data_IF_471520531167
#
_entry.id   IF_471520531167
#
_cell.length_a   1.000
_cell.length_b   1.000
_cell.length_c   1.000
_cell.angle_alpha   90.00
_cell.angle_beta   90.00
_cell.angle_gamma   90.00
#
_symmetry.space_group_name_H-M   'P 1'
#
loop_
_entity.id
_entity.type
_entity.pdbx_description
1 polymer ?
#
# COMPACT_ATOMS: atom_id res chain seq x y z
N UNK A 1 -7.84 -17.07 3.85
CA UNK A 1 -7.43 -16.48 2.65
C UNK A 1 -6.18 -16.33 2.19
N UNK A 2 -6.30 -17.33 1.40
CA UNK A 2 -4.75 -17.18 0.49
C UNK A 2 -4.60 -15.70 -0.20
N UNK A 3 -3.73 -14.83 0.05
CA UNK A 3 -3.38 -13.76 -1.05
C UNK A 3 -3.72 -14.21 -2.50
N UNK A 4 -4.25 -12.80 -3.19
CA UNK A 4 -4.46 -13.01 -5.22
C UNK A 4 -3.22 -13.15 -5.94
N UNK A 5 -2.44 -13.59 -4.68
CA UNK A 5 -0.62 -13.47 -5.51
C UNK A 5 -0.04 -14.76 -5.50
N UNK A 6 -0.13 -15.57 -4.14
CA UNK A 6 0.07 -17.18 -4.00
C UNK A 6 1.69 -16.42 -3.10
N UNK A 7 1.69 -16.40 -1.63
CA UNK A 7 3.28 -16.27 -0.88
C UNK A 7 3.37 -17.70 -1.31
N UNK A 8 4.60 -17.58 -1.75
CA UNK A 8 6.03 -19.05 -1.48
C UNK A 8 6.19 -18.69 -0.20
N UNK A 9 6.46 -19.47 0.78
CA UNK A 9 6.76 -19.38 2.07
C UNK A 9 8.29 -19.14 2.27
N UNK A 10 9.04 -18.08 1.96
CA UNK A 10 10.45 -17.69 2.04
C UNK A 10 10.99 -18.54 3.83
N UNK A 11 11.56 -19.74 4.13
CA UNK A 11 11.89 -20.40 5.22
C UNK A 11 13.46 -19.96 5.38
N UNK A 12 13.58 -18.62 6.32
CA UNK A 12 14.92 -18.95 6.66
C UNK A 12 15.40 -19.57 8.22
N UNK A 13 16.48 -20.45 7.94
CA UNK A 13 16.66 -21.62 8.84
C UNK A 13 17.58 -20.61 9.83
N UNK A 14 17.02 -20.42 10.82
CA UNK A 14 17.70 -20.19 12.24
C UNK A 14 17.44 -22.17 12.62
N UNK A 15 19.16 -22.19 13.03
CA UNK A 15 19.79 -23.11 13.82
C UNK A 15 18.93 -23.74 15.02
N UNK A 16 19.20 -25.42 14.54
CA UNK A 16 18.41 -25.96 15.74
C UNK A 16 20.19 -26.40 16.87
N UNK A 17 18.76 -26.91 17.89
CA UNK A 17 19.25 -28.13 18.72
C UNK A 17 18.87 -28.92 18.99
N UNK A 18 18.28 -30.33 17.88
CA UNK A 18 18.10 -31.92 18.72
C UNK A 18 17.61 -31.56 19.91
N UNK A 19 16.18 -32.61 20.00
CA UNK A 19 15.94 -33.54 20.84
C UNK A 19 14.71 -34.79 20.15
N UNK A 20 14.37 -35.50 20.26
CA UNK A 20 14.27 -36.44 19.95
C UNK A 20 12.51 -37.26 20.46
N UNK A 21 11.73 -37.74 19.18
CA UNK A 21 11.15 -38.73 19.53
C UNK A 21 9.48 -38.77 19.65
N UNK A 22 8.77 -39.26 19.02
CA UNK A 22 7.60 -39.93 19.14
C UNK A 22 5.69 -39.45 18.87
N UNK A 23 5.40 -39.92 17.57
CA UNK A 23 4.02 -40.50 16.84
C UNK A 23 3.36 -40.05 17.79
N UNK A 24 2.18 -39.36 16.76
CA UNK A 24 0.63 -39.84 16.57
C UNK A 24 -0.65 -39.36 17.37
N UNK A 25 -1.22 -38.82 17.11
CA UNK A 25 -2.57 -38.57 17.51
C UNK A 25 -3.61 -38.08 17.98
N UNK A 26 -4.80 -37.48 17.42
CA UNK A 26 -6.45 -37.43 18.01
C UNK A 26 -6.53 -36.53 19.28
N UNK A 27 -6.89 -35.64 19.06
CA UNK A 27 -8.80 -34.88 18.72
C UNK A 27 -9.30 -35.08 20.41
N UNK A 28 -9.98 -34.14 21.26
CA UNK A 28 -11.06 -34.18 22.16
C UNK A 28 -10.34 -33.61 23.61
N UNK A 29 -10.66 -31.94 23.54
CA UNK A 29 -11.77 -31.00 24.22
C UNK A 29 -11.83 -31.93 25.52
N UNK A 30 -11.61 -31.16 26.96
CA UNK A 30 -12.18 -30.93 28.18
C UNK A 30 -11.88 -30.71 29.63
N UNK A 31 -11.40 -29.20 29.92
CA UNK A 31 -11.41 -28.73 31.19
C UNK A 31 -11.81 -29.87 32.27
N UNK A 32 -10.21 -29.20 33.40
CA UNK A 32 -11.24 -29.34 34.46
C UNK A 32 -10.12 -28.42 35.80
N UNK A 33 -10.29 -27.48 36.82
CA UNK A 33 -10.27 -26.30 37.59
C UNK A 33 -9.74 -27.02 38.46
N UNK A 34 -8.33 -26.95 39.43
CA UNK A 34 -8.42 -27.12 41.00
C UNK A 34 -7.03 -26.51 41.38
N UNK A 35 -7.07 -25.49 41.75
CA UNK A 35 -6.83 -24.94 43.33
C UNK A 35 -5.61 -25.02 44.02
N UNK A 36 -4.94 -24.21 44.25
CA UNK A 36 -4.26 -23.28 45.82
C UNK A 36 -3.55 -24.71 46.75
N UNK A 37 -2.28 -24.50 47.10
CA UNK A 37 -1.96 -22.46 47.81
C UNK A 37 -0.77 -21.99 48.26
N UNK A 38 -0.66 -21.03 48.81
CA UNK A 38 -0.21 -20.28 49.34
C UNK A 38 0.56 -20.47 50.77
N UNK A 39 1.34 -20.04 50.75
CA UNK A 39 2.32 -19.38 52.47
C UNK A 39 3.66 -19.20 52.41
N UNK A 40 4.56 -18.48 53.01
CA UNK A 40 5.93 -18.84 53.58
C UNK A 40 6.36 -17.07 53.86
N UNK A 41 6.21 -16.54 54.86
CA UNK A 41 7.18 -15.48 55.41
C UNK A 41 8.40 -15.69 55.68
N UNK A 42 9.08 -15.09 55.67
CA UNK A 42 10.12 -14.42 56.62
C UNK A 42 11.50 -13.87 56.54
N UNK A 43 11.95 -12.35 56.89
CA UNK A 43 12.87 -11.98 57.71
C UNK A 43 13.86 -11.64 56.91
N UNK A 44 14.38 -10.32 57.25
CA UNK A 44 15.41 -9.63 58.41
C UNK A 44 15.50 -8.27 58.06
N UNK A 45 15.66 -7.24 59.65
CA UNK A 45 15.84 -6.06 59.23
C UNK A 45 17.12 -5.45 59.38
N UNK A 46 17.42 -4.11 59.25
CA UNK A 46 18.65 -3.57 59.93
C UNK A 46 18.58 -1.53 59.70
N UNK A 47 18.55 -0.89 60.53
CA UNK A 47 18.22 0.06 60.94
C UNK A 47 19.30 1.63 60.61
N UNK A 48 18.80 2.29 60.69
CA UNK A 48 19.89 3.79 61.11
C UNK A 48 21.07 3.98 60.83
N UNK A 49 21.91 6.00 60.61
CA UNK A 49 21.38 6.62 61.31
C UNK A 49 21.36 8.26 60.33
N UNK A 50 21.19 8.89 61.38
CA UNK A 50 21.35 10.56 60.96
C UNK A 50 22.77 11.62 60.16
N UNK A 51 22.41 12.49 59.84
CA UNK A 51 22.03 13.92 60.81
C UNK A 51 22.11 15.47 59.55
N UNK A 52 20.97 16.16 59.81
CA UNK A 52 21.11 17.25 59.79
C UNK A 52 21.65 18.23 58.72
N UNK A 53 20.82 19.55 58.18
CA UNK A 53 21.09 20.67 57.95
C UNK A 53 19.92 21.44 57.86
N UNK A 54 19.56 22.37 58.14
CA UNK A 54 18.23 23.23 57.89
C UNK A 54 18.88 24.51 57.17
N UNK A 55 17.94 24.55 56.29
CA UNK A 55 17.51 26.47 56.17
C UNK A 55 15.80 26.57 55.69
N UNK A 56 14.98 27.16 56.77
CA UNK A 56 13.40 27.65 56.57
C UNK A 56 13.72 28.66 55.82
N UNK A 57 12.55 28.25 54.47
CA UNK A 57 12.07 29.90 54.15
C UNK A 57 10.37 29.53 53.67
N UNK A 58 9.84 29.70 54.93
CA UNK A 58 8.29 30.15 54.48
C UNK A 58 7.49 29.10 53.76
N UNK A 59 6.47 28.71 54.17
CA UNK A 59 5.15 27.80 53.48
C UNK A 59 4.16 28.86 53.03
N UNK A 60 4.15 29.04 51.93
CA UNK A 60 2.09 29.58 51.76
C UNK A 60 1.28 28.22 51.96
N UNK A 61 -0.11 28.54 52.34
CA UNK A 61 -1.40 28.17 52.74
C UNK A 61 -1.61 27.31 51.82
N UNK A 62 -2.14 25.82 51.43
CA UNK A 62 -2.92 25.11 50.60
C UNK A 62 -4.33 25.64 50.03
N UNK A 63 -4.05 25.84 48.91
CA UNK A 63 -5.65 25.68 48.04
C UNK A 63 -6.37 24.50 48.16
N UNK A 64 -7.72 24.61 48.26
CA UNK A 64 -8.72 23.48 48.51
C UNK A 64 -8.52 22.49 46.85
N UNK A 65 -8.19 21.22 46.87
CA UNK A 65 -8.04 20.12 45.87
C UNK A 65 -9.70 20.19 45.62
N UNK A 66 -10.15 20.37 44.90
CA UNK A 66 -11.41 19.56 44.53
C UNK A 66 -11.25 18.70 43.55
N UNK A 67 -11.66 17.36 44.42
CA UNK A 67 -11.97 16.25 43.37
C UNK A 67 -12.96 16.12 42.38
N UNK A 68 -12.29 16.73 40.72
CA UNK A 68 -13.34 16.26 39.79
C UNK A 68 -12.83 14.74 39.59
N UNK A 69 -13.56 14.11 39.49
CA UNK A 69 -13.91 12.14 38.71
C UNK A 69 -12.98 12.53 37.58
N UNK A 70 -11.50 11.57 38.10
CA UNK A 70 -11.07 10.77 36.82
C UNK A 70 -11.73 10.63 35.79
N UNK A 71 -11.43 11.74 34.67
CA UNK A 71 -11.77 11.28 32.94
C UNK A 71 -11.47 10.28 32.86
N UNK A 72 -12.70 9.46 32.30
CA UNK A 72 -12.54 8.18 32.12
C UNK A 72 -11.09 8.09 31.03
N UNK A 73 -10.94 7.04 31.11
CA UNK A 73 -9.58 7.11 30.23
C UNK A 73 -10.25 6.51 28.56
N UNK A 74 -9.69 7.42 27.41
CA UNK A 74 -10.37 7.11 26.20
C UNK A 74 -10.17 5.14 25.95
N UNK A 75 -11.25 4.83 25.72
CA UNK A 75 -11.70 3.14 25.31
C UNK A 75 -10.12 2.95 24.21
N UNK A 76 -9.22 2.31 24.03
CA UNK A 76 -8.22 2.27 23.32
C UNK A 76 -8.52 1.48 22.13
N UNK A 77 -8.55 2.46 21.25
CA UNK A 77 -9.50 2.62 19.92
C UNK A 77 -8.44 1.99 19.14
N UNK A 78 -8.57 0.69 18.69
CA UNK A 78 -7.58 0.19 18.11
C UNK A 78 -6.46 0.54 17.40
N UNK A 79 -5.72 0.07 16.51
CA UNK A 79 -4.77 1.36 15.44
C UNK A 79 -5.72 1.19 14.68
N UNK A 80 -5.65 2.37 13.87
CA UNK A 80 -6.27 2.51 12.72
C UNK A 80 -5.87 1.24 11.36
N UNK A 81 -7.07 1.26 10.40
CA UNK A 81 -6.71 0.28 9.58
C UNK A 81 -6.03 0.85 7.91
N UNK A 82 -5.42 2.17 8.34
CA UNK A 82 -4.76 3.12 7.29
C UNK A 82 -3.37 3.42 8.09
N UNK A 83 -2.55 3.81 7.73
CA UNK A 83 -1.44 4.67 8.07
C UNK A 83 -1.04 5.88 6.94
N UNK A 84 -0.75 7.15 7.87
CA UNK A 84 -0.56 8.09 6.64
C UNK A 84 0.75 8.86 7.01
N UNK A 85 1.65 9.32 6.25
CA UNK A 85 2.87 10.02 6.33
C UNK A 85 3.30 11.09 5.50
N UNK A 86 3.71 12.26 5.80
CA UNK A 86 3.55 13.14 4.19
C UNK A 86 4.93 12.90 3.71
N UNK A 87 4.66 12.60 1.90
CA UNK A 87 5.49 12.46 0.78
C UNK A 87 6.34 14.04 0.42
N UNK A 88 5.32 14.64 0.72
CA UNK A 88 5.93 15.78 -0.22
C UNK A 88 4.96 17.34 0.73
N UNK A 89 5.17 18.42 -0.13
CA UNK A 89 4.57 19.47 0.23
C UNK A 89 3.30 19.37 0.71
N UNK A 90 2.07 18.30 -0.36
CA UNK A 90 0.71 18.98 -0.92
C UNK A 90 0.50 17.25 -0.42
N UNK A 91 1.24 16.21 -0.90
CA UNK A 91 0.84 14.94 -0.56
C UNK A 91 1.52 14.21 0.50
N UNK A 92 0.63 13.31 0.86
CA UNK A 92 0.71 12.00 1.43
C UNK A 92 0.73 10.99 1.32
N UNK A 93 1.43 9.93 1.92
CA UNK A 93 1.16 8.25 1.27
C UNK A 93 0.35 7.89 2.71
N UNK A 94 -0.33 7.51 2.30
CA UNK A 94 -1.44 6.02 2.76
C UNK A 94 -0.98 4.95 2.57
N UNK A 95 -0.93 4.06 3.61
CA UNK A 95 -0.95 2.72 3.42
C UNK A 95 -1.49 1.88 4.44
N UNK A 96 -2.34 0.72 3.82
CA UNK A 96 -3.23 0.08 4.25
C UNK A 96 -2.49 -0.87 5.00
N UNK A 97 -2.35 -1.07 6.21
CA UNK A 97 -1.32 -1.88 7.13
C UNK A 97 -1.14 -3.34 7.47
N UNK A 98 -2.43 -3.73 7.50
CA UNK A 98 -2.83 -5.02 7.82
C UNK A 98 -4.16 -5.79 7.68
N UNK A 99 -4.29 -5.33 6.22
CA UNK A 99 -5.35 -5.83 5.04
C UNK A 99 -5.44 -7.58 5.56
N UNK A 100 -6.80 -7.91 4.80
CA UNK A 100 -6.60 -9.28 4.75
C UNK A 100 -5.99 -9.98 3.45
N UNK A 101 -5.92 -9.08 2.66
CA UNK A 101 -5.62 -9.86 1.53
C UNK A 101 -3.71 -10.32 1.66
N UNK A 102 -3.30 -9.43 2.26
CA UNK A 102 -1.53 -9.23 2.50
C UNK A 102 -1.22 -8.36 1.47
N UNK A 103 -1.43 -7.46 1.17
CA UNK A 103 -1.19 -6.35 -0.16
C UNK A 103 -0.56 -4.77 0.17
N UNK A 104 -0.90 -4.53 1.16
CA UNK A 104 -0.31 -3.32 1.42
C UNK A 104 -0.09 -2.23 1.11
N UNK A 105 -1.14 -2.00 0.22
CA UNK A 105 -1.33 -1.01 -1.03
C UNK A 105 -1.26 0.62 -0.51
N UNK A 106 -0.18 1.44 -1.24
CA UNK A 106 -0.11 2.71 -1.17
C UNK A 106 -1.20 3.23 -1.49
N UNK A 107 -1.78 4.46 -0.93
CA UNK A 107 -2.43 5.18 -1.68
C UNK A 107 -2.01 6.45 -1.36
N UNK A 108 -2.46 7.80 -2.47
CA UNK A 108 -1.76 8.95 -2.54
C UNK A 108 -2.86 9.94 -2.22
N UNK A 109 -2.70 10.82 -1.31
CA UNK A 109 -3.81 11.76 -0.85
C UNK A 109 -2.83 13.46 -1.16
N UNK A 110 -3.24 13.55 -2.28
CA UNK A 110 -2.99 15.02 -2.61
C UNK A 110 -3.70 16.31 -2.36
N UNK A 111 -3.60 17.51 -1.34
CA UNK A 111 -4.19 18.37 -0.78
C UNK A 111 -4.28 19.50 -1.71
N UNK A 112 -4.92 19.74 -1.97
CA UNK A 112 -4.94 21.24 -3.07
C UNK A 112 -6.41 22.57 -2.72
N UNK A 113 -6.02 22.99 -1.16
CA UNK A 113 -7.05 23.35 -0.61
C UNK A 113 -7.90 24.69 -1.59
N UNK A 114 -6.82 25.23 -2.68
CA UNK A 114 -7.06 26.39 -3.40
C UNK A 114 -8.17 25.78 -4.34
N UNK A 115 -8.14 24.99 -4.64
CA UNK A 115 -9.25 23.99 -5.57
C UNK A 115 -10.33 23.61 -4.73
N UNK A 116 -10.16 23.69 -3.19
CA UNK A 116 -11.11 23.19 -2.09
C UNK A 116 -11.32 21.19 -2.42
N UNK A 117 -10.07 21.18 -3.15
CA UNK A 117 -10.07 19.43 -3.18
C UNK A 117 -9.04 18.86 -2.45
N UNK A 118 -9.71 17.42 -2.48
CA UNK A 118 -8.65 16.56 -2.43
C UNK A 118 -8.40 15.40 -3.39
N UNK A 119 -7.29 15.04 -4.10
CA UNK A 119 -7.36 14.22 -4.96
C UNK A 119 -6.61 12.82 -4.32
N UNK A 120 -7.34 11.70 -4.75
CA UNK A 120 -6.86 10.59 -4.26
C UNK A 120 -6.11 9.91 -5.28
N UNK A 121 -5.04 8.97 -5.59
CA UNK A 121 -5.16 8.41 -6.36
C UNK A 121 -5.05 6.89 -5.48
N UNK A 122 -5.97 5.80 -5.84
CA UNK A 122 -6.22 4.36 -5.36
C UNK A 122 -7.26 4.91 -3.91
N UNK A 123 -7.69 3.40 -3.66
CA UNK A 123 -8.99 3.25 -2.75
C UNK A 123 -8.13 1.92 -2.21
N UNK A 124 -7.19 1.21 -2.58
CA UNK A 124 -7.05 0.47 -1.49
C UNK A 124 -7.81 -1.12 -1.14
N UNK A 125 -7.68 -2.05 -0.47
CA UNK A 125 -8.37 -3.08 -0.42
C UNK A 125 -9.79 -3.08 0.60
N UNK A 126 -10.08 -1.98 0.58
CA UNK A 126 -11.69 -1.18 1.25
C UNK A 126 -11.21 -1.04 2.70
N UNK A 127 -10.48 -1.49 3.27
CA UNK A 127 -10.41 -1.42 4.63
C UNK A 127 -10.44 -2.40 5.43
N UNK A 128 -10.42 -4.02 5.02
CA UNK A 128 -10.83 -5.12 5.12
C UNK A 128 -9.57 -5.60 5.94
N UNK A 129 -9.29 -5.90 7.47
CA UNK A 129 -7.73 -6.05 8.52
C UNK A 129 -8.47 -7.63 9.04
N UNK A 130 -6.96 -7.78 9.44
CA UNK A 130 -7.08 -8.58 9.96
C UNK A 130 -7.43 -8.26 11.92
N UNK A 131 -7.09 -7.18 11.90
CA UNK A 131 -7.45 -6.54 13.69
C UNK A 131 -8.69 -6.14 13.67
N UNK A 132 -9.53 -7.03 14.35
CA UNK A 132 -11.33 -6.72 14.56
C UNK A 132 -11.59 -5.83 15.25
N UNK A 133 -10.58 -5.04 16.09
CA UNK A 133 -10.96 -3.68 16.76
C UNK A 133 -10.37 -2.34 16.17
N UNK A 134 -9.75 -2.70 15.04
CA UNK A 134 -9.22 -1.48 14.04
C UNK A 134 -10.11 -0.53 14.38
N UNK A 135 -9.57 0.94 14.56
CA UNK A 135 -10.46 2.00 14.36
C UNK A 135 -10.08 2.39 12.71
N UNK A 136 -11.43 2.97 11.97
CA UNK A 136 -11.40 4.02 11.05
C UNK A 136 -11.07 2.73 9.70
N UNK A 137 -11.80 1.26 9.13
CA UNK A 137 -12.03 0.61 8.71
C UNK A 137 -12.68 0.95 7.13
N UNK A 138 -12.64 2.36 7.11
CA UNK A 138 -13.52 2.63 6.06
C UNK A 138 -12.54 4.00 5.11
N UNK A 139 -11.65 3.60 4.34
CA UNK A 139 -10.55 4.58 3.99
C UNK A 139 -10.85 6.84 3.73
N UNK A 140 -12.41 6.33 3.37
CA UNK A 140 -13.03 8.28 3.57
C UNK A 140 -13.00 8.23 5.32
N UNK A 141 -13.40 7.86 6.15
CA UNK A 141 -13.46 8.07 7.64
C UNK A 141 -12.38 8.49 8.12
N UNK A 142 -11.00 7.50 7.76
CA UNK A 142 -9.53 7.78 7.92
C UNK A 142 -9.43 8.87 7.30
N UNK A 143 -9.24 9.64 6.38
CA UNK A 143 -9.23 10.73 5.70
C UNK A 143 -9.98 11.78 6.79
N UNK A 144 -11.42 11.72 7.05
CA UNK A 144 -12.09 12.74 7.44
C UNK A 144 -11.93 13.09 8.74
N UNK A 145 -11.47 11.98 9.80
CA UNK A 145 -11.05 11.95 11.03
C UNK A 145 -10.16 11.75 12.07
N UNK A 146 -9.67 10.58 11.25
CA UNK A 146 -8.31 9.95 11.64
C UNK A 146 -7.25 11.03 12.08
N UNK A 147 -6.42 11.31 12.87
CA UNK A 147 -5.55 12.14 13.41
C UNK A 147 -4.26 11.68 12.89
N UNK A 148 -3.63 12.35 12.13
CA UNK A 148 -2.41 12.30 11.22
C UNK A 148 -1.18 12.89 11.71
N UNK A 149 0.00 12.62 12.42
CA UNK A 149 1.27 12.94 13.26
C UNK A 149 2.05 14.33 12.00
N UNK A 150 1.79 13.63 11.11
CA UNK A 150 2.88 14.86 9.95
C UNK A 150 1.73 15.60 9.29
N UNK A 151 0.55 15.38 9.72
CA UNK A 151 -0.44 16.97 9.88
C UNK A 151 -1.30 17.69 10.84
N UNK A 152 -0.21 17.76 11.56
CA UNK A 152 -0.04 17.90 12.96
C UNK A 152 -1.53 17.59 13.75
N UNK A 153 -1.04 16.43 13.67
CA UNK A 153 -2.54 15.47 14.83
C UNK A 153 -3.85 15.56 13.65
N UNK A 154 -4.07 16.49 12.83
CA UNK A 154 -5.24 16.66 11.81
C UNK A 154 -5.37 15.35 11.17
N UNK A 155 -7.02 15.43 10.73
CA UNK A 155 -7.40 15.00 9.20
C UNK A 155 -7.18 15.38 8.54
N UNK A 156 -6.53 14.72 7.24
CA UNK A 156 -5.91 15.30 5.94
C UNK A 156 -7.48 15.97 5.11
N UNK A 157 -8.59 15.76 5.43
CA UNK A 157 -9.90 16.56 4.90
C UNK A 157 -10.91 16.38 6.30
N UNK A 158 -10.47 17.36 7.11
CA UNK A 158 -11.52 17.48 8.39
C UNK A 158 -12.54 17.57 8.10
N UNK A 159 -14.01 16.58 8.71
CA UNK A 159 -14.46 16.89 8.62
C UNK A 159 -15.31 16.58 6.26
N UNK A 160 -14.75 16.37 5.94
CA UNK A 160 -14.90 16.11 4.86
C UNK A 160 -15.22 17.70 3.60
N UNK A 161 -14.31 18.66 4.07
CA UNK A 161 -14.33 20.19 3.57
C UNK A 161 -13.96 20.21 2.22
N UNK A 162 -12.84 19.58 1.81
CA UNK A 162 -12.77 18.98 0.42
C UNK A 162 -13.41 18.29 -0.09
N UNK A 163 -14.06 18.45 -1.24
CA UNK A 163 -14.39 17.73 -2.01
C UNK A 163 -13.02 16.54 -2.52
N UNK A 164 -13.71 15.78 -3.08
CA UNK A 164 -12.83 14.72 -3.63
C UNK A 164 -12.85 14.30 -5.44
N UNK A 165 -11.44 14.12 -5.63
CA UNK A 165 -11.41 13.51 -6.74
C UNK A 165 -10.73 11.93 -6.90
N UNK A 166 -10.62 10.89 -7.26
CA UNK A 166 -10.53 9.72 -7.51
C UNK A 166 -10.34 9.22 -8.80
N UNK A 167 -8.68 9.17 -8.62
CA UNK A 167 -8.17 8.49 -9.76
C UNK A 167 -7.61 6.94 -9.25
N UNK A 168 -8.37 5.99 -10.40
CA UNK A 168 -8.02 4.39 -10.12
C UNK A 168 -6.63 4.60 -11.27
N UNK A 169 -5.43 3.60 -10.47
CA UNK A 169 -3.92 3.65 -11.40
C UNK A 169 -4.64 2.45 -12.29
N UNK A 170 -5.44 1.15 -11.67
CA UNK A 170 -5.93 0.36 -12.80
C UNK A 170 -7.45 -0.40 -11.97
N UNK A 171 -7.51 -1.48 -12.65
CA UNK A 171 -9.04 -1.80 -11.84
C UNK A 171 -8.63 -2.84 -10.63
N UNK A 172 -7.58 -3.79 -10.73
CA UNK A 172 -6.95 -4.40 -9.28
C UNK A 172 -7.53 -4.42 -7.92
N UNK A 173 -8.52 -5.02 -7.65
CA UNK A 173 -9.33 -5.30 -6.23
C UNK A 173 -8.40 -4.29 -5.13
N UNK A 174 -7.07 -4.57 -5.07
CA UNK A 174 -6.16 -3.61 -4.45
C UNK A 174 -6.25 -2.01 -4.09
N UNK A 175 -6.87 -1.90 -5.51
CA UNK A 175 -6.37 -0.38 -5.86
C UNK A 175 -7.87 0.11 -5.97
N UNK A 176 -9.37 -0.63 -5.75
CA UNK A 176 -10.36 -0.37 -6.38
C UNK A 176 -11.66 -0.87 -5.26
N UNK A 177 -10.94 -1.16 -4.23
CA UNK A 177 -12.28 -1.95 -3.26
C UNK A 177 -12.59 -0.92 -2.34
N UNK A 178 -12.12 0.44 -1.94
CA UNK A 178 -12.57 1.53 -1.19
C UNK A 178 -13.41 2.46 -1.94
N UNK A 179 -13.57 2.16 -3.63
CA UNK A 179 -14.02 3.27 -4.28
C UNK A 179 -15.83 3.83 -4.40
N UNK A 180 -16.31 2.59 -3.46
CA UNK A 180 -17.67 2.71 -3.41
C UNK A 180 -18.21 3.70 -2.59
N UNK A 181 -17.60 4.33 -1.30
CA UNK A 181 -17.50 5.80 -0.74
C UNK A 181 -17.01 6.70 -0.91
N UNK A 182 -16.70 6.38 -2.27
CA UNK A 182 -16.99 8.50 -3.43
C UNK A 182 -17.71 8.07 -4.38
N UNK A 183 -18.39 6.90 -4.57
CA UNK A 183 -19.07 7.14 -6.17
C UNK A 183 -20.16 7.79 -6.34
N UNK A 184 -20.97 8.40 -4.55
CA UNK A 184 -22.35 8.80 -4.58
C UNK A 184 -22.02 10.43 -4.94
N UNK A 185 -20.70 11.52 -4.64
CA UNK A 185 -20.58 12.74 -4.29
C UNK A 185 -19.18 12.91 -4.76
N UNK A 186 -18.42 12.12 -5.46
CA UNK A 186 -16.80 12.78 -5.70
C UNK A 186 -16.85 12.14 -7.51
N UNK A 187 -15.92 12.77 -8.34
CA UNK A 187 -15.46 12.28 -9.46
C UNK A 187 -14.30 11.20 -9.27
N UNK A 188 -14.82 9.96 -9.94
CA UNK A 188 -13.98 8.73 -10.75
C UNK A 188 -14.16 8.80 -11.36
N UNK A 189 -12.52 8.52 -12.14
CA UNK A 189 -11.13 8.87 -13.15
C UNK A 189 -10.60 7.58 -13.13
N UNK A 190 -10.82 6.98 -14.55
CA UNK A 190 -9.87 6.07 -15.18
C UNK A 190 -9.12 6.16 -15.92
N UNK A 191 -8.38 5.13 -16.82
CA UNK A 191 -7.84 5.25 -17.80
C UNK A 191 -8.57 4.82 -19.15
N UNK A 192 -8.78 5.54 -20.11
CA UNK A 192 -9.01 5.81 -21.63
C UNK A 192 -8.45 4.89 -22.25
N UNK A 193 -7.25 4.29 -22.02
CA UNK A 193 -6.18 3.19 -23.05
C UNK A 193 -7.16 2.11 -23.43
N UNK A 194 -7.78 1.54 -22.89
CA UNK A 194 -8.35 0.14 -22.83
C UNK A 194 -10.38 0.45 -21.88
N UNK A 195 -10.87 1.11 -23.02
CA UNK A 195 -12.31 0.98 -22.06
C UNK A 195 -13.19 -0.27 -22.45
N UNK A 196 -12.70 -1.50 -23.00
CA UNK A 196 -13.52 -2.70 -22.94
C UNK A 196 -12.92 -3.34 -21.84
N UNK A 197 -11.70 -3.41 -21.42
CA UNK A 197 -11.31 -3.79 -20.19
C UNK A 197 -11.94 -3.48 -19.02
N UNK A 198 -12.36 -2.23 -18.98
CA UNK A 198 -12.62 -1.91 -18.14
C UNK A 198 -14.83 -2.20 -17.67
N UNK A 199 -15.29 -2.93 -19.14
CA UNK A 199 -16.48 -2.96 -18.79
C UNK A 199 -17.24 -3.59 -17.75
N UNK A 200 -18.48 -3.22 -17.61
CA UNK A 200 -19.12 -3.89 -16.30
C UNK A 200 -18.80 -5.80 -16.20
N UNK A 201 -19.07 -6.01 -17.19
CA UNK A 201 -19.87 -7.30 -17.48
C UNK A 201 -18.08 -8.17 -17.52
N UNK A 202 -17.11 -7.66 -17.73
CA UNK A 202 -15.41 -8.28 -17.24
C UNK A 202 -15.21 -7.71 -16.20
N UNK A 203 -15.40 -6.71 -15.58
CA UNK A 203 -14.01 -5.99 -14.86
C UNK A 203 -14.53 -7.07 -13.40
N UNK A 204 -15.46 -8.03 -13.26
CA UNK A 204 -15.22 -8.95 -11.75
C UNK A 204 -13.83 -9.72 -12.18
N UNK A 205 -13.62 -10.17 -13.50
CA UNK A 205 -12.61 -10.78 -14.05
C UNK A 205 -11.59 -9.76 -13.85
N UNK A 206 -11.31 -9.01 -15.00
CA UNK A 206 -10.05 -7.86 -14.85
C UNK A 206 -9.58 -7.76 -13.28
N UNK A 207 -10.64 -7.23 -12.60
CA UNK A 207 -10.33 -6.58 -11.48
C UNK A 207 -9.67 -8.26 -10.46
N UNK A 208 -9.94 -9.21 -9.99
CA UNK A 208 -9.50 -10.12 -9.76
C UNK A 208 -10.50 -10.46 -8.43
N UNK A 209 -11.55 -9.53 -8.81
CA UNK A 209 -12.49 -9.75 -7.34
C UNK A 209 -13.46 -11.56 -7.51
N UNK A 210 -13.57 -11.69 -8.69
CA UNK A 210 -14.56 -13.15 -8.78
C UNK A 210 -13.46 -13.95 -8.47
N UNK A 211 -12.05 -13.92 -8.90
CA UNK A 211 -10.92 -14.88 -8.67
C UNK A 211 -10.68 -15.08 -7.07
N UNK A 212 -11.13 -14.15 -6.22
CA UNK A 212 -11.23 -13.68 -4.79
C UNK A 212 -12.60 -14.43 -4.20
N UNK A 213 -13.54 -14.37 -5.06
CA UNK A 213 -14.82 -14.68 -4.44
C UNK A 213 -15.59 -13.51 -3.57
N UNK A 214 -14.92 -12.32 -3.96
CA UNK A 214 -15.65 -11.40 -3.58
C UNK A 214 -16.34 -10.10 -4.03
N UNK A 215 -16.99 -9.35 -3.81
CA UNK A 215 -18.08 -7.96 -4.26
C UNK A 215 -17.18 -7.09 -4.87
N UNK A 216 -17.00 -7.38 -6.86
CA UNK A 216 -16.70 -5.89 -7.48
C UNK A 216 -17.06 -5.17 -7.23
N UNK A 217 -16.73 -3.60 -6.68
CA UNK A 217 -17.07 -2.42 -6.39
C UNK A 217 -17.89 -1.76 -7.36
N UNK A 218 -19.19 -1.02 -7.13
CA UNK A 218 -19.91 -0.25 -8.15
C UNK A 218 -19.86 1.19 -7.95
N UNK A 219 -18.78 1.55 -9.40
CA UNK A 219 -18.94 2.89 -9.82
C UNK A 219 -18.69 2.99 -11.64
N UNK A 220 -18.65 4.35 -12.01
CA UNK A 220 -18.94 4.50 -12.71
C UNK A 220 -17.71 5.61 -13.22
N UNK A 221 -16.27 5.60 -14.01
CA UNK A 221 -15.57 6.48 -14.01
C UNK A 221 -15.95 7.34 -15.10
N UNK A 222 -15.29 8.55 -15.56
CA UNK A 222 -14.73 8.94 -16.55
C UNK A 222 -13.60 8.57 -16.83
N UNK A 223 -13.36 8.41 -18.22
CA UNK A 223 -11.93 7.55 -19.05
C UNK A 223 -11.71 9.35 -19.26
N UNK A 224 -10.36 9.07 -19.11
CA UNK A 224 -9.63 10.57 -19.93
C UNK A 224 -8.23 10.05 -20.77
N UNK A 225 -8.17 10.49 -21.37
CA UNK A 225 -7.05 9.89 -22.99
C UNK A 225 -5.63 10.26 -22.31
N UNK A 226 -4.84 9.92 -22.99
CA UNK A 226 -2.92 10.23 -22.44
C UNK A 226 -2.94 11.49 -22.46
N UNK A 227 -1.83 12.10 -21.30
CA UNK A 227 -1.74 13.67 -21.31
C UNK A 227 -2.85 14.25 -20.87
N UNK A 228 -4.18 14.20 -20.01
CA UNK A 228 -5.22 14.75 -20.13
C UNK A 228 -4.57 15.41 -18.31
N UNK A 229 -4.74 16.83 -18.24
CA UNK A 229 -4.94 17.41 -17.07
C UNK A 229 -6.03 16.89 -16.19
N UNK A 230 -5.36 16.63 -15.08
CA UNK A 230 -6.54 16.23 -13.71
C UNK A 230 -7.29 17.73 -13.54
N UNK A 231 -8.67 17.97 -13.53
CA UNK A 231 -9.68 18.75 -12.51
C UNK A 231 -10.04 18.58 -11.82
N UNK A 232 -10.76 19.42 -10.85
CA UNK A 232 -11.42 19.24 -10.18
C UNK A 232 -13.19 19.34 -10.28
N UNK A 233 -13.93 19.46 -9.77
CA UNK A 233 -15.46 19.24 -9.93
C UNK A 233 -15.71 20.26 -10.89
N UNK A 234 -15.28 20.90 -10.10
CA UNK A 234 -15.74 23.12 -10.30
C UNK A 234 -14.49 23.60 -11.93
N UNK A 235 -13.87 22.47 -12.35
CA UNK A 235 -12.64 22.60 -13.17
C UNK A 235 -11.49 23.64 -12.76
N UNK A 236 -11.39 23.64 -12.25
CA UNK A 236 -9.90 23.68 -11.42
C UNK A 236 -9.16 22.84 -11.46
N UNK A 237 -7.89 23.61 -12.67
CA UNK A 237 -6.94 22.35 -12.67
C UNK A 237 -6.01 21.78 -11.21
N UNK A 238 -5.81 20.76 -11.01
CA UNK A 238 -5.41 19.94 -9.84
C UNK A 238 -3.49 20.11 -9.67
N UNK A 239 -2.73 20.48 -10.96
CA UNK A 239 -1.51 20.53 -11.02
C UNK A 239 -0.82 19.06 -11.50
N UNK A 240 -1.58 17.83 -12.12
CA UNK A 240 -1.49 16.91 -11.83
C UNK A 240 -2.12 16.14 -13.54
N UNK A 241 -0.75 15.53 -14.24
CA UNK A 241 -1.35 15.17 -15.40
C UNK A 241 -1.55 13.58 -15.69
N UNK A 242 -2.78 12.48 -16.08
CA UNK A 242 -2.94 11.64 -16.13
C UNK A 242 -1.98 10.74 -17.63
N UNK A 243 -1.35 9.92 -17.23
CA UNK A 243 -0.26 8.63 -18.36
C UNK A 243 -1.15 7.87 -18.48
N UNK A 244 -1.46 7.02 -19.37
CA UNK A 244 -1.68 6.02 -20.06
C UNK A 244 -0.02 5.27 -19.92
N UNK A 245 -0.23 3.72 -19.28
CA UNK A 245 1.13 3.25 -18.90
C UNK A 245 0.40 1.84 -18.70
N UNK A 246 -0.03 1.36 -19.96
CA UNK A 246 -0.12 -0.54 -20.48
C UNK A 246 1.09 -0.98 -20.03
N UNK A 247 0.83 -2.06 -19.39
CA UNK A 247 1.89 -3.20 -19.30
C UNK A 247 1.47 -4.17 -18.57
N UNK A 248 1.22 -3.51 -17.02
CA UNK A 248 0.88 -4.47 -16.12
C UNK A 248 -0.67 -4.80 -16.20
N UNK A 249 -1.69 -3.95 -16.60
CA UNK A 249 -2.72 -4.15 -17.05
C UNK A 249 -3.20 -3.25 -18.18
N UNK A 250 -3.89 -3.76 -19.17
CA UNK A 250 -4.12 -2.86 -19.98
C UNK A 250 -4.70 -1.33 -20.40
N UNK A 251 -5.45 -1.41 -18.73
CA UNK A 251 -6.00 -0.35 -18.15
C UNK A 251 -5.10 0.75 -17.22
N UNK A 252 -4.09 0.81 -16.67
CA UNK A 252 -3.30 1.11 -16.24
C UNK A 252 -3.23 2.40 -16.55
N UNK A 253 -2.70 3.65 -15.53
CA UNK A 253 -2.24 4.81 -15.99
C UNK A 253 -1.29 5.21 -14.90
N UNK A 254 -0.48 6.43 -14.70
CA UNK A 254 0.39 6.45 -14.08
C UNK A 254 -0.16 8.43 -13.59
N UNK A 255 0.87 9.30 -13.35
CA UNK A 255 0.37 10.77 -12.54
C UNK A 255 1.53 11.13 -12.75
N UNK A 256 1.36 12.14 -13.29
CA UNK A 256 2.81 13.42 -13.22
C UNK A 256 2.23 14.34 -12.79
N UNK A 257 3.29 14.96 -11.60
CA UNK A 257 3.09 16.37 -10.90
C UNK A 257 4.22 17.02 -11.32
N UNK A 258 4.23 17.81 -11.91
CA UNK A 258 5.53 18.44 -12.40
C UNK A 258 6.21 19.64 -11.65
N UNK A 259 5.01 20.12 -10.62
CA UNK A 259 5.21 20.70 -9.74
C UNK A 259 6.20 20.43 -8.16
N UNK A 260 5.42 18.79 -7.73
CA UNK A 260 6.23 18.41 -6.85
C UNK A 260 7.02 17.56 -7.18
N UNK A 261 7.03 17.20 -8.45
CA UNK A 261 8.56 16.16 -8.61
C UNK A 261 8.54 14.87 -8.54
N UNK A 262 6.93 14.57 -8.69
CA UNK A 262 6.59 13.25 -8.37
C UNK A 262 6.00 12.77 -9.50
N UNK A 263 6.27 11.32 -9.41
CA UNK A 263 5.92 10.24 -11.18
C UNK A 263 5.03 8.70 -10.17
N UNK A 264 4.07 9.42 -10.17
CA UNK A 264 3.44 7.98 -9.59
C UNK A 264 2.58 7.00 -10.54
N UNK A 265 2.99 5.92 -10.61
CA UNK A 265 3.10 4.61 -11.26
C UNK A 265 2.21 3.54 -11.09
N UNK A 266 1.85 3.29 -10.04
CA UNK A 266 0.94 2.38 -10.00
C UNK A 266 1.66 1.08 -10.01
N UNK A 267 1.07 -0.07 -10.39
CA UNK A 267 2.06 -1.53 -10.60
C UNK A 267 2.46 -1.41 -11.43
N UNK A 268 3.00 -0.97 -12.25
CA UNK A 268 4.20 -0.82 -13.57
C UNK A 268 5.34 -1.09 -12.53
N UNK A 269 5.69 -0.45 -11.64
CA UNK A 269 7.45 -1.48 -11.10
C UNK A 269 7.01 -0.95 -9.66
N UNK A 270 7.73 -2.13 -8.91
CA UNK A 270 8.16 -1.72 -7.37
C UNK A 270 9.67 -2.11 -7.77
N UNK A 271 10.30 -1.95 -6.12
CA UNK A 271 11.28 -2.34 -5.85
C UNK A 271 11.28 -3.46 -4.23
N UNK A 272 11.84 -4.42 -3.79
CA UNK A 272 11.84 -5.59 -2.48
C UNK A 272 10.31 -5.94 -2.62
N UNK A 273 9.39 -5.54 -3.64
CA UNK A 273 8.27 -7.46 -3.56
C UNK A 273 8.56 -7.80 -5.56
N UNK A 274 7.79 -8.60 -5.82
CA UNK A 274 7.64 -8.86 -7.09
C UNK A 274 7.10 -8.25 -7.51
N UNK A 275 7.23 -7.71 -9.03
CA UNK A 275 7.01 -6.79 -10.10
C UNK A 275 6.09 -8.42 -10.44
N UNK A 276 4.34 -7.66 -10.22
CA UNK A 276 3.78 -9.22 -10.94
C UNK A 276 2.86 -8.93 -12.73
N UNK A 277 2.90 -9.51 -13.06
CA UNK A 277 1.71 -9.21 -14.43
C UNK A 277 1.09 -10.36 -14.64
N UNK A 278 -0.52 -10.26 -14.70
CA UNK A 278 -2.00 -11.30 -14.66
C UNK A 278 -1.64 -11.78 -16.15
N UNK A 279 -2.62 -12.54 -16.26
CA UNK A 279 -2.26 -13.05 -17.58
C UNK A 279 -2.82 -11.96 -18.88
N UNK A 280 -3.70 -11.42 -18.66
CA UNK A 280 -4.03 -9.93 -19.40
C UNK A 280 -2.64 -8.62 -19.46
N UNK A 281 -1.22 -9.16 -18.73
CA UNK A 281 -0.46 -8.20 -19.01
C UNK A 281 0.55 -8.29 -20.49
N UNK A 282 1.63 -7.91 -20.66
CA UNK A 282 2.34 -7.81 -21.54
C UNK A 282 3.51 -7.00 -21.35
N UNK A 283 4.99 -7.44 -21.63
CA UNK A 283 6.00 -7.49 -21.19
C UNK A 283 6.72 -6.11 -22.11
N UNK A 284 5.86 -6.17 -23.45
CA UNK A 284 6.59 -5.71 -24.46
C UNK A 284 6.16 -3.89 -24.54
N UNK A 285 4.74 -3.74 -24.25
CA UNK A 285 4.18 -3.22 -24.09
C UNK A 285 4.61 -1.99 -22.02
N UNK A 286 4.65 -2.58 -21.42
CA UNK A 286 5.79 -2.45 -20.14
C UNK A 286 6.82 -1.93 -20.77
N UNK A 287 7.67 -2.46 -21.59
CA UNK A 287 9.16 -1.98 -22.20
C UNK A 287 9.22 -0.42 -22.31
N UNK A 288 7.77 -0.41 -22.95
CA UNK A 288 7.49 0.95 -24.44
C UNK A 288 7.12 1.96 -22.86
N UNK A 289 6.11 1.69 -22.11
CA UNK A 289 5.93 2.51 -20.72
C UNK A 289 6.70 3.59 -20.22
N UNK A 290 7.95 1.73 -19.62
CA UNK A 290 9.11 2.78 -19.40
C UNK A 290 9.76 3.28 -19.54
N UNK A 291 10.10 3.32 -21.56
CA UNK A 291 11.02 3.93 -21.84
C UNK A 291 10.31 5.17 -22.16
N UNK A 292 8.98 5.53 -22.40
CA UNK A 292 7.83 6.80 -22.05
C UNK A 292 8.49 7.77 -20.94
N UNK A 293 8.01 6.54 -19.63
CA UNK A 293 8.28 7.29 -18.42
C UNK A 293 9.48 7.97 -17.92
N UNK A 294 11.12 7.05 -18.78
CA UNK A 294 12.38 7.83 -18.64
C UNK A 294 12.32 9.10 -19.24
N UNK A 295 12.04 9.08 -20.66
CA UNK A 295 11.77 10.22 -21.38
C UNK A 295 11.29 11.36 -21.16
N UNK A 296 9.77 11.22 -20.46
CA UNK A 296 9.70 12.05 -19.34
C UNK A 296 10.18 12.79 -18.50
N UNK A 297 10.99 11.93 -17.56
CA UNK A 297 11.43 12.18 -16.15
C UNK A 297 12.65 12.59 -16.84
N UNK A 298 13.56 12.65 -17.87
CA UNK A 298 14.44 13.61 -18.47
C UNK A 298 14.29 14.66 -19.08
N UNK A 299 13.45 14.49 -19.93
CA UNK A 299 12.76 15.76 -20.26
C UNK A 299 12.44 16.80 -19.16
N UNK A 300 11.55 16.82 -18.43
CA UNK A 300 11.40 17.54 -17.07
C UNK A 300 12.45 18.84 -16.83
N UNK A 301 13.62 18.90 -17.60
CA UNK A 301 15.11 19.09 -16.83
C UNK A 301 15.09 19.06 -15.39
N UNK A 302 14.68 18.40 -14.45
CA UNK A 302 14.82 18.21 -13.11
C UNK A 302 15.09 16.42 -12.72
N UNK A 303 15.29 16.13 -13.68
CA UNK A 303 15.68 14.56 -13.53
C UNK A 303 16.39 14.00 -12.36
N UNK A 304 16.91 14.83 -11.92
CA UNK A 304 17.72 14.61 -10.36
C UNK A 304 17.02 14.55 -9.18
N UNK A 305 15.88 15.30 -9.20
CA UNK A 305 14.94 15.76 -8.24
C UNK A 305 13.68 14.78 -8.44
N UNK A 306 13.39 14.42 -9.72
CA UNK A 306 12.28 13.73 -9.65
C UNK A 306 12.10 12.55 -8.79
N UNK A 307 11.23 12.08 -7.77
CA UNK A 307 10.57 10.87 -7.48
C UNK A 307 9.47 10.29 -7.76
N UNK A 308 9.61 8.74 -7.54
CA UNK A 308 8.80 7.85 -7.93
C UNK A 308 7.84 7.16 -6.31
N UNK A 309 6.31 7.13 -6.80
CA UNK A 309 5.74 6.75 -5.83
C UNK A 309 4.86 5.45 -6.40
N UNK A 310 4.82 4.21 -6.21
CA UNK A 310 4.36 2.81 -6.69
C UNK A 310 3.20 2.36 -5.98
N UNK A 311 2.84 1.78 -6.07
CA UNK A 311 1.29 0.90 -5.52
C UNK A 311 1.46 0.35 -4.29
N UNK A 312 3.00 -0.30 -4.41
CA UNK A 312 3.12 -1.13 -3.26
C UNK A 312 4.77 -0.72 -3.23
N UNK A 313 5.64 -0.80 -1.79
CA UNK A 313 6.53 -0.94 -1.26
C UNK A 313 7.28 -0.01 -1.62
N UNK A 314 7.79 1.00 -2.70
CA UNK A 314 8.73 2.17 -3.24
C UNK A 314 7.58 3.05 -3.25
N UNK A 315 7.80 4.69 -2.45
CA UNK A 315 7.44 5.38 -2.36
C UNK A 315 9.01 6.40 -1.64
N UNK A 316 9.07 7.42 -2.82
CA UNK A 316 9.85 8.68 -2.53
C UNK A 316 11.41 8.15 -3.50
N UNK A 317 11.85 7.29 -3.99
CA UNK A 317 13.14 7.02 -4.65
C UNK A 317 12.95 7.84 -5.78
N UNK A 318 14.54 7.94 -6.54
CA UNK A 318 15.01 8.23 -7.54
C UNK A 318 14.10 7.98 -8.48
N UNK A 319 13.37 8.57 -9.48
CA UNK A 319 12.14 8.05 -10.33
C UNK A 319 13.12 7.54 -11.15
N UNK A 320 14.13 8.57 -12.06
CA UNK A 320 14.90 8.00 -13.54
C UNK A 320 16.09 6.77 -12.55
N UNK A 321 16.09 6.58 -11.65
CA UNK A 321 17.50 5.50 -11.03
C UNK A 321 16.10 4.05 -11.02
N UNK A 322 15.06 4.28 -10.12
CA UNK A 322 14.13 2.80 -10.54
C UNK A 322 13.92 2.78 -11.57
N UNK A 323 13.85 3.66 -13.00
CA UNK A 323 13.06 2.94 -14.12
C UNK A 323 13.93 2.35 -14.93
N UNK A 324 15.41 3.14 -14.65
CA UNK A 324 16.68 2.59 -15.17
C UNK A 324 16.76 0.91 -14.81
N UNK A 325 17.64 1.11 -13.39
CA UNK A 325 17.15 0.00 -12.55
C UNK A 325 16.24 -1.32 -13.07
N UNK A 326 15.36 -0.99 -13.06
CA UNK A 326 14.15 -1.96 -13.31
C UNK A 326 14.20 -2.54 -14.62
N UNK A 327 14.02 -1.66 -15.62
CA UNK A 327 14.18 -1.91 -16.86
C UNK A 327 15.70 -2.68 -17.17
N UNK A 328 16.68 -2.98 -16.33
CA UNK A 328 17.84 -3.54 -16.52
C UNK A 328 17.23 -4.26 -16.33
N UNK A 329 16.88 -5.09 -14.78
CA UNK A 329 16.60 -6.02 -14.52
C UNK A 329 15.73 -6.69 -15.25
N UNK A 330 14.69 -6.33 -15.86
CA UNK A 330 13.61 -7.01 -16.55
C UNK A 330 14.34 -7.36 -17.85
N UNK A 331 15.34 -6.78 -18.48
CA UNK A 331 16.32 -6.91 -19.82
C UNK A 331 17.05 -8.10 -19.49
N UNK A 332 18.00 -8.63 -18.04
CA UNK A 332 18.53 -9.34 -17.57
C UNK A 332 17.82 -10.69 -17.64
N UNK A 333 16.50 -10.73 -17.19
CA UNK A 333 15.51 -11.73 -17.40
C UNK A 333 15.47 -12.03 -18.74
N UNK A 334 15.04 -11.35 -19.99
CA UNK A 334 14.83 -11.66 -21.65
C UNK A 334 16.43 -12.20 -22.16
N UNK A 335 17.28 -11.98 -21.34
CA UNK A 335 18.38 -11.92 -22.22
C UNK A 335 18.99 -14.01 -21.35
N UNK A 336 18.44 -14.03 -20.35
CA UNK A 336 18.67 -15.14 -19.74
C UNK A 336 19.64 -15.12 -18.98
N UNK A 337 20.22 -14.19 -18.46
CA UNK A 337 20.99 -13.71 -17.05
C UNK A 337 20.42 -13.76 -15.62
N UNK A 338 18.78 -13.80 -16.01
CA UNK A 338 18.24 -13.58 -14.00
C UNK A 338 17.94 -15.82 -14.87
N UNK A 339 18.25 -16.76 -13.53
CA UNK A 339 17.61 -17.60 -13.61
C UNK A 339 16.23 -17.57 -13.09
N UNK A 340 14.92 -18.98 -13.95
CA UNK A 340 14.06 -18.99 -13.23
C UNK A 340 13.64 -19.68 -12.03
N UNK A 341 13.77 -19.14 -10.74
CA UNK A 341 13.96 -19.66 -9.64
C UNK A 341 12.29 -20.40 -8.92
N UNK A 342 11.15 -20.37 -9.52
CA UNK A 342 10.25 -21.31 -9.58
C UNK A 342 9.17 -21.46 -10.50
N UNK A 343 8.44 -22.65 -10.84
CA UNK A 343 7.75 -22.18 -11.54
C UNK A 343 6.44 -23.56 -11.31
N UNK A 344 4.98 -22.74 -11.97
CA UNK A 344 3.83 -22.83 -11.07
C UNK A 344 2.55 -22.80 -12.08
N UNK A 345 1.79 -23.80 -11.95
CA UNK A 345 0.45 -23.33 -13.09
C UNK A 345 -0.42 -22.52 -11.92
N UNK A 346 -1.01 -21.67 -12.75
CA UNK A 346 -2.16 -20.57 -12.16
C UNK A 346 -2.65 -19.81 -13.05
N UNK A 347 -4.24 -19.44 -12.96
CA UNK A 347 -5.31 -19.33 -13.77
C UNK A 347 -4.84 -19.62 -15.38
N UNK A 348 -4.55 -20.97 -15.34
CA UNK A 348 -4.55 -21.59 -16.46
C UNK A 348 -3.30 -21.76 -17.53
N UNK A 349 -2.67 -20.98 -17.09
CA UNK A 349 -1.13 -20.24 -17.79
C UNK A 349 -0.20 -20.95 -16.29
N UNK A 350 1.32 -21.20 -17.21
CA UNK A 350 2.42 -21.62 -16.27
C UNK A 350 2.82 -20.03 -16.03
N UNK A 351 3.06 -20.19 -14.61
CA UNK A 351 4.04 -18.95 -14.40
C UNK A 351 5.34 -18.80 -14.07
N UNK A 352 6.18 -17.87 -13.46
CA UNK A 352 7.33 -18.23 -13.40
C UNK A 352 7.99 -16.94 -12.67
N UNK A 353 9.22 -16.84 -11.76
CA UNK A 353 9.67 -16.32 -10.96
C UNK A 353 10.91 -15.86 -11.30
N UNK A 354 10.90 -14.91 -11.00
CA UNK A 354 12.86 -14.58 -11.31
C UNK A 354 12.99 -13.65 -9.80
N UNK A 355 14.27 -13.41 -9.84
CA UNK A 355 14.54 -12.86 -8.42
C UNK A 355 16.07 -12.32 -8.87
N UNK A 356 16.48 -11.16 -9.00
CA UNK A 356 17.80 -10.59 -8.94
C UNK A 356 18.50 -10.97 -7.34
N UNK A 357 20.02 -11.77 -7.41
CA UNK A 357 20.80 -11.26 -6.57
C UNK A 357 20.68 -10.18 -5.83
N UNK A 358 20.44 -10.10 -4.37
CA UNK A 358 20.00 -8.90 -3.48
C UNK A 358 18.73 -8.94 -3.42
N UNK A 359 17.91 -8.96 -4.33
CA UNK A 359 16.54 -9.27 -3.21
C UNK A 359 15.67 -8.08 -3.93
N UNK A 360 16.48 -6.41 -4.68
CA UNK A 360 16.36 -5.32 -5.27
C UNK A 360 14.51 -5.75 -6.29
N UNK A 361 14.91 -6.79 -6.73
CA UNK A 361 14.06 -6.66 -7.77
C UNK A 361 13.75 -8.21 -8.44
N UNK A 362 12.62 -8.68 -8.36
CA UNK A 362 12.34 -9.31 -8.78
C UNK A 362 10.50 -9.44 -9.63
N UNK A 363 10.62 -10.85 -10.30
CA UNK A 363 9.32 -10.92 -11.25
C UNK A 363 8.49 -11.90 -11.03
N UNK A 364 6.93 -12.30 -11.32
CA UNK A 364 6.15 -12.74 -11.73
C UNK A 364 5.24 -13.09 -13.00
N UNK A 365 5.18 -13.43 -13.24
CA UNK A 365 4.49 -13.63 -14.69
C UNK A 365 3.76 -15.11 -15.16
N UNK A 366 2.94 -15.08 -16.68
CA UNK A 366 3.26 -16.17 -17.25
C UNK A 366 4.35 -16.15 -18.18
N UNK A 367 4.92 -17.27 -18.07
CA UNK A 367 5.95 -17.71 -19.03
C UNK A 367 6.19 -17.17 -20.36
N UNK A 368 4.77 -17.43 -20.78
CA UNK A 368 4.24 -17.11 -22.20
C UNK A 368 5.28 -15.58 -22.09
N UNK A 369 4.42 -14.59 -21.47
CA UNK A 369 4.95 -12.93 -21.41
C UNK A 369 6.38 -12.89 -21.97
N UNK A 370 7.35 -13.45 -20.96
CA UNK A 370 8.46 -13.75 -20.90
C UNK A 370 9.01 -14.03 -22.31
N UNK A 371 8.27 -15.37 -22.54
CA UNK A 371 8.85 -15.77 -24.33
C UNK A 371 8.33 -14.29 -25.60
N UNK A 372 6.94 -14.16 -25.24
CA UNK A 372 6.83 -13.05 -26.33
C UNK A 372 7.79 -11.99 -26.68
N UNK A 373 7.84 -11.53 -25.25
CA UNK A 373 8.71 -10.13 -25.09
C UNK A 373 10.18 -10.61 -25.73
N UNK A 374 11.14 -12.19 -25.69
CA UNK A 374 12.13 -12.26 -26.20
C UNK A 374 11.92 -11.91 -27.47
N UNK A 375 11.02 -12.66 -28.34
CA UNK A 375 10.96 -12.73 -29.60
C UNK A 375 10.66 -11.41 -30.12
N UNK A 376 9.99 -10.25 -29.43
CA UNK A 376 9.68 -8.88 -29.73
C UNK A 376 11.13 -8.31 -29.99
N UNK A 377 11.90 -8.54 -28.88
CA UNK A 377 13.41 -7.78 -28.51
C UNK A 377 14.27 -8.28 -28.94
N UNK A 378 14.06 -9.16 -30.19
CA UNK A 378 15.46 -10.28 -30.63
C UNK A 378 16.42 -11.24 -29.78
N UNK A 379 15.95 -11.28 -28.63
CA UNK A 379 16.99 -12.39 -27.71
C UNK A 379 16.36 -13.28 -28.39
N UNK A 380 17.82 -14.41 -28.97
CA UNK A 380 17.66 -15.48 -29.07
C UNK A 380 18.19 -16.52 -27.57
N UNK A 381 17.21 -16.64 -27.16
CA UNK A 381 17.72 -17.91 -26.48
C UNK A 381 19.23 -19.28 -26.64
#
# INVERSE_FOLDING_TARGET
MHSAWGMVDGNESWSEPRCTGGRRALIALFASASSVPTAGQHTQNNTATERNNQSMCRLDPPTPHTNAPAAASPLSHGQPAFTARRLTRTTFLITEVDDIYDEHPFIYAKLIPVARTLLLLDTGCGGATRAPDASFPRLRDFLERAPVADNSGRALNAGGELAYVVVLSHCHYDHILGVEQFAGDSTIIASGNDPAFLAPNVLPEHSLCANLRIQTPSYTPILLPHRAPISSAGGHPLGVELLHTPGHTPDELALWDEEEGMLYVGDTLYEWAPIIFPNEGSIVEWLDTVDNLIRLVEGSGKASTVRIGCGHKTAGGGAQEVLLSTKAFMFDVLAGREDVKDRWEKRGEIHVRYAQSGGRYSLICPERLVEEARKATNFKM
#
